data_IF_389228548879
#
_entry.id   IF_389228548879
#
_cell.length_a   1.000
_cell.length_b   1.000
_cell.length_c   1.000
_cell.angle_alpha   90.00
_cell.angle_beta   90.00
_cell.angle_gamma   90.00
#
_symmetry.space_group_name_H-M   'P 1'
#
loop_
_entity.id
_entity.type
_entity.pdbx_description
1 polymer ?
#
# COMPACT_ATOMS: atom_id res chain seq x y z
N UNK A 1 64.03 19.44 -13.58
CA UNK A 1 63.34 18.57 -14.84
C UNK A 1 62.55 17.55 -13.85
N UNK A 2 61.19 17.88 -13.53
CA UNK A 2 59.91 17.06 -13.65
C UNK A 2 59.85 16.57 -11.82
N UNK A 3 58.89 16.53 -11.68
CA UNK A 3 57.64 17.50 -11.16
C UNK A 3 56.63 17.00 -10.63
N UNK A 4 55.80 18.20 -10.27
CA UNK A 4 54.68 18.24 -9.57
C UNK A 4 53.49 17.63 -9.80
N UNK A 5 52.47 16.35 -9.39
CA UNK A 5 51.35 16.41 -9.58
C UNK A 5 50.82 15.58 -8.33
N UNK A 6 49.80 16.02 -7.82
CA UNK A 6 49.24 15.43 -6.81
C UNK A 6 48.05 15.81 -6.56
N UNK A 7 47.23 17.27 -7.38
CA UNK A 7 45.82 17.53 -6.88
C UNK A 7 44.66 18.21 -7.80
N UNK A 8 44.13 17.30 -8.45
CA UNK A 8 42.91 17.14 -9.22
C UNK A 8 42.06 16.36 -8.99
N UNK A 9 41.83 15.28 -8.28
CA UNK A 9 40.68 14.13 -8.56
C UNK A 9 39.68 14.68 -7.26
N UNK A 10 39.59 15.44 -6.41
CA UNK A 10 38.78 15.39 -5.30
C UNK A 10 38.05 16.71 -5.81
N UNK A 11 38.54 17.45 -6.52
CA UNK A 11 38.07 19.10 -6.78
C UNK A 11 36.98 18.57 -8.07
N UNK A 12 37.10 17.48 -8.67
CA UNK A 12 36.29 17.21 -9.55
C UNK A 12 35.08 16.71 -9.18
N UNK A 13 34.90 15.60 -7.96
CA UNK A 13 34.13 14.89 -7.43
C UNK A 13 32.88 16.23 -6.60
N UNK A 14 33.87 16.86 -6.05
CA UNK A 14 32.63 17.97 -5.48
C UNK A 14 31.89 18.89 -6.32
N UNK A 15 32.69 19.18 -7.63
CA UNK A 15 32.27 20.30 -8.50
C UNK A 15 30.94 19.43 -9.47
N UNK A 16 30.65 17.94 -9.12
CA UNK A 16 30.16 17.21 -9.83
C UNK A 16 28.52 17.29 -8.99
N UNK A 17 28.76 16.82 -7.56
CA UNK A 17 27.66 17.21 -6.83
C UNK A 17 27.20 18.51 -7.17
N UNK A 18 27.98 19.51 -6.84
CA UNK A 18 27.13 21.09 -6.45
C UNK A 18 26.29 21.10 -7.63
N UNK A 19 26.89 20.78 -9.01
CA UNK A 19 25.78 20.83 -10.24
C UNK A 19 24.53 20.23 -10.29
N UNK A 20 24.70 19.01 -9.42
CA UNK A 20 23.96 17.80 -9.36
C UNK A 20 22.57 18.52 -8.39
N UNK A 21 22.88 18.64 -7.79
CA UNK A 21 22.11 19.78 -6.26
C UNK A 21 21.33 21.07 -6.81
N UNK A 22 22.13 21.47 -8.04
CA UNK A 22 21.66 23.23 -8.24
C UNK A 22 20.26 23.11 -9.13
N UNK A 23 20.82 21.66 -9.99
CA UNK A 23 19.62 20.84 -11.21
C UNK A 23 18.41 20.95 -9.99
N UNK A 24 18.38 20.11 -9.24
CA UNK A 24 17.22 19.66 -8.47
C UNK A 24 16.27 20.61 -7.48
N UNK A 25 17.10 21.72 -7.46
CA UNK A 25 16.24 22.86 -6.86
C UNK A 25 15.66 23.90 -7.70
N UNK A 26 16.34 24.24 -8.77
CA UNK A 26 15.63 24.75 -10.32
C UNK A 26 14.24 24.12 -11.14
N UNK A 27 14.36 22.72 -10.37
CA UNK A 27 13.40 21.89 -11.22
C UNK A 27 12.22 21.42 -9.89
N UNK A 28 11.31 21.96 -10.14
CA UNK A 28 9.43 21.77 -9.88
C UNK A 28 9.50 20.54 -10.75
N UNK A 29 10.05 19.56 -9.68
CA UNK A 29 9.57 17.79 -9.94
C UNK A 29 9.02 17.64 -8.41
N UNK A 30 7.65 17.30 -8.55
CA UNK A 30 6.66 16.75 -7.36
C UNK A 30 7.47 15.26 -7.63
N UNK A 31 8.27 14.82 -7.11
CA UNK A 31 8.84 13.78 -6.73
C UNK A 31 8.78 12.87 -4.95
N UNK A 32 8.23 11.90 -4.83
CA UNK A 32 8.08 11.65 -3.29
C UNK A 32 9.58 11.33 -2.76
N UNK A 33 10.39 11.25 -3.15
CA UNK A 33 11.96 11.26 -3.10
C UNK A 33 12.28 12.53 -1.85
N UNK A 34 11.98 14.14 -2.39
CA UNK A 34 12.48 14.24 -1.56
C UNK A 34 11.38 15.59 -0.57
N UNK A 35 10.45 14.78 -0.42
CA UNK A 35 9.47 15.58 0.40
C UNK A 35 10.00 15.41 1.92
N UNK A 36 10.68 14.34 2.78
CA UNK A 36 11.37 14.36 3.91
C UNK A 36 12.60 15.11 3.93
N UNK A 37 13.27 15.05 3.15
CA UNK A 37 14.47 16.03 3.25
C UNK A 37 13.79 17.74 3.38
N UNK A 38 12.61 18.20 2.52
CA UNK A 38 12.39 19.93 2.30
C UNK A 38 11.35 19.49 3.72
N UNK A 39 10.46 18.42 4.13
CA UNK A 39 9.99 18.99 5.85
C UNK A 39 10.82 19.21 6.80
N UNK A 40 12.14 18.46 7.04
CA UNK A 40 13.18 18.42 7.64
C UNK A 40 14.26 19.93 7.49
N UNK A 41 14.61 20.49 6.41
CA UNK A 41 14.49 21.66 6.13
C UNK A 41 14.15 22.40 6.54
N UNK A 42 12.69 22.72 5.76
CA UNK A 42 11.97 23.26 6.52
C UNK A 42 11.27 23.46 8.31
N UNK A 43 11.06 22.22 8.22
CA UNK A 43 11.01 22.56 10.27
C UNK A 43 12.08 23.45 10.77
N UNK A 44 13.28 22.88 10.37
CA UNK A 44 14.88 23.23 11.14
C UNK A 44 14.95 24.94 10.83
N UNK A 45 13.91 25.58 9.48
CA UNK A 45 14.06 27.02 8.65
C UNK A 45 13.15 27.48 9.62
N UNK A 46 11.80 27.07 10.38
CA UNK A 46 11.06 27.70 10.59
C UNK A 46 11.45 27.58 12.32
N UNK A 47 12.31 26.85 12.91
CA UNK A 47 13.00 26.75 13.87
C UNK A 47 13.48 28.16 14.16
N UNK A 48 14.19 28.41 12.87
CA UNK A 48 15.62 29.32 12.90
C UNK A 48 14.19 30.62 12.82
N UNK A 49 13.20 31.10 12.05
CA UNK A 49 12.32 31.67 12.13
C UNK A 49 11.82 32.20 12.87
N UNK A 50 11.60 31.24 14.18
CA UNK A 50 11.11 31.46 15.44
C UNK A 50 11.59 31.98 16.55
N UNK A 51 13.03 31.63 16.34
CA UNK A 51 14.34 32.11 16.98
C UNK A 51 14.59 33.39 16.59
N UNK A 52 14.60 34.15 14.96
CA UNK A 52 14.55 35.42 14.70
C UNK A 52 12.94 36.17 15.31
N UNK A 53 11.88 35.57 15.09
CA UNK A 53 11.05 36.49 15.82
C UNK A 53 10.96 36.97 17.18
N UNK A 54 11.55 35.68 17.81
CA UNK A 54 12.04 36.15 19.45
C UNK A 54 13.11 37.23 19.05
N UNK A 55 14.11 37.31 18.42
CA UNK A 55 15.18 38.26 18.66
C UNK A 55 14.51 39.76 18.01
N UNK A 56 13.24 39.49 16.97
CA UNK A 56 13.23 41.05 16.34
C UNK A 56 12.02 41.20 17.35
N UNK A 57 12.04 40.94 18.70
CA UNK A 57 10.96 41.66 19.73
C UNK A 57 11.81 41.87 20.41
N UNK A 58 13.24 41.22 20.90
CA UNK A 58 14.07 42.02 21.66
C UNK A 58 14.88 43.52 20.51
N UNK A 59 14.64 43.35 19.53
CA UNK A 59 15.35 45.10 18.71
C UNK A 59 13.95 45.76 17.92
N UNK A 60 13.31 46.47 18.71
CA UNK A 60 12.33 47.59 17.51
C UNK A 60 12.90 47.80 16.25
N UNK A 61 13.02 47.45 15.27
CA UNK A 61 13.07 48.42 13.86
C UNK A 61 12.13 47.60 12.89
N UNK A 62 10.99 47.89 12.55
CA UNK A 62 9.72 47.95 11.93
C UNK A 62 10.49 47.56 10.17
N UNK A 63 10.29 46.66 9.69
CA UNK A 63 10.36 46.94 8.28
C UNK A 63 9.20 45.42 7.54
N UNK A 64 8.03 45.87 6.77
CA UNK A 64 7.04 45.33 6.43
C UNK A 64 8.10 44.45 5.17
N UNK A 65 8.16 43.62 5.19
CA UNK A 65 8.24 42.58 4.07
C UNK A 65 7.41 41.59 3.43
N UNK A 66 6.68 42.05 2.56
CA UNK A 66 5.96 40.89 1.79
C UNK A 66 7.15 40.15 0.79
N UNK A 67 7.73 38.96 0.81
CA UNK A 67 8.28 37.79 0.57
C UNK A 67 9.68 37.52 1.11
N UNK A 68 9.54 37.66 2.60
CA UNK A 68 10.35 36.71 3.67
C UNK A 68 11.10 35.68 3.24
N UNK A 69 10.38 34.52 2.55
CA UNK A 69 11.26 33.20 2.80
C UNK A 69 12.31 33.24 1.49
N UNK A 70 12.15 34.10 0.46
CA UNK A 70 12.76 33.82 -0.72
C UNK A 70 14.24 34.72 -0.21
N UNK A 71 13.62 35.64 0.00
CA UNK A 71 15.29 36.84 -0.11
C UNK A 71 16.07 36.10 1.01
N UNK A 72 15.72 35.67 2.35
CA UNK A 72 16.18 34.75 3.03
C UNK A 72 16.90 33.77 2.94
N UNK A 73 16.55 32.35 2.17
CA UNK A 73 17.36 31.19 1.71
C UNK A 73 18.33 32.10 0.54
N UNK A 74 17.94 33.57 0.33
CA UNK A 74 19.05 33.82 -1.04
C UNK A 74 20.03 34.41 0.22
N UNK A 75 19.65 34.70 1.57
CA UNK A 75 21.18 35.42 1.88
C UNK A 75 21.63 34.90 2.77
N UNK A 76 20.78 33.26 3.35
CA UNK A 76 21.45 32.02 3.64
C UNK A 76 22.41 31.60 2.72
N UNK A 77 22.13 31.28 1.38
CA UNK A 77 22.74 30.56 0.39
C UNK A 77 24.33 31.40 0.04
N UNK A 78 23.78 32.54 0.31
CA UNK A 78 25.18 33.63 -0.10
C UNK A 78 26.47 33.47 1.04
N UNK A 79 25.76 33.22 2.32
CA UNK A 79 26.49 32.77 3.43
C UNK A 79 27.46 31.97 3.16
N UNK A 80 28.43 31.45 2.92
CA UNK A 80 29.39 30.21 2.69
C UNK A 80 29.03 28.52 3.98
N UNK A 81 29.33 29.87 4.72
CA UNK A 81 29.73 29.35 6.31
C UNK A 81 28.19 28.38 6.67
N UNK A 82 27.35 29.52 6.21
CA UNK A 82 26.13 28.89 6.80
C UNK A 82 25.16 27.95 5.81
N UNK A 83 25.54 27.93 4.71
CA UNK A 83 25.47 27.08 3.21
C UNK A 83 26.56 26.02 3.82
N UNK A 84 27.16 25.74 4.21
CA UNK A 84 28.32 25.05 4.57
C UNK A 84 27.87 23.96 5.38
N UNK A 85 27.00 24.70 6.58
CA UNK A 85 26.90 24.05 7.76
C UNK A 85 25.38 23.20 7.06
N UNK A 86 24.26 24.18 6.68
CA UNK A 86 23.58 23.19 6.17
C UNK A 86 23.39 22.30 5.27
N UNK A 87 24.57 22.32 4.50
CA UNK A 87 24.68 21.52 3.33
C UNK A 87 25.34 19.92 4.61
N UNK A 88 26.17 20.06 5.70
CA UNK A 88 26.50 19.22 6.36
C UNK A 88 25.45 18.42 6.89
N UNK A 89 24.20 19.81 7.65
CA UNK A 89 22.80 18.85 8.00
C UNK A 89 22.26 17.86 7.29
N UNK A 90 22.54 18.06 5.73
CA UNK A 90 21.84 17.60 4.71
C UNK A 90 22.20 16.09 4.80
N UNK A 91 23.67 16.28 4.60
CA UNK A 91 24.39 15.33 4.58
C UNK A 91 24.23 14.10 5.42
N UNK A 92 24.11 14.47 6.93
CA UNK A 92 23.90 13.88 7.83
C UNK A 92 22.80 13.34 7.79
N UNK A 93 21.60 13.54 7.61
CA UNK A 93 20.07 13.76 7.52
C UNK A 93 19.91 12.61 6.11
N UNK A 94 20.34 12.51 5.23
CA UNK A 94 20.45 11.37 4.27
C UNK A 94 21.04 10.17 4.57
N UNK A 95 22.36 10.28 5.32
CA UNK A 95 22.90 9.47 5.56
C UNK A 95 22.55 8.54 6.70
N UNK A 96 21.59 9.22 7.74
CA UNK A 96 21.10 8.27 8.90
C UNK A 96 19.53 8.26 9.00
N UNK A 97 18.73 8.78 7.70
CA UNK A 97 17.31 9.14 7.63
C UNK A 97 16.69 7.46 8.01
N UNK A 98 16.95 6.38 7.54
CA UNK A 98 16.94 4.95 7.79
C UNK A 98 17.77 4.44 8.06
N UNK A 99 17.48 3.87 8.99
CA UNK A 99 18.51 2.86 9.79
C UNK A 99 18.03 1.92 10.41
N UNK A 100 18.78 0.85 9.94
CA UNK A 100 18.61 -0.65 10.93
C UNK A 100 19.30 -0.68 12.40
N UNK A 101 19.15 -1.25 13.06
CA UNK A 101 19.67 -1.61 14.14
C UNK A 101 19.41 -2.72 15.03
N UNK A 102 20.42 -3.52 15.22
CA UNK A 102 20.50 -4.88 15.64
C UNK A 102 20.90 -5.00 17.13
N UNK A 103 21.13 -4.23 17.68
CA UNK A 103 21.44 -3.70 18.89
C UNK A 103 21.17 -2.80 19.98
N UNK A 104 20.34 -2.82 20.96
CA UNK A 104 19.79 -1.39 21.67
C UNK A 104 20.85 -0.46 21.81
N UNK A 105 22.08 -1.36 22.55
CA UNK A 105 23.29 0.32 22.53
C UNK A 105 23.86 1.16 21.27
N UNK A 106 23.46 0.40 20.21
CA UNK A 106 23.73 0.98 18.98
C UNK A 106 22.54 2.24 18.83
N UNK A 107 21.20 2.12 18.94
CA UNK A 107 20.35 3.18 19.50
C UNK A 107 20.40 3.80 20.21
N UNK A 108 21.00 3.36 21.62
CA UNK A 108 21.42 4.65 22.14
C UNK A 108 22.84 5.46 22.41
N UNK A 109 23.64 4.78 21.70
CA UNK A 109 24.64 5.67 21.85
C UNK A 109 25.52 6.06 20.41
N UNK A 110 24.55 6.47 19.45
CA UNK A 110 24.12 7.06 18.11
C UNK A 110 24.39 8.51 18.35
N UNK A 111 25.72 9.23 17.96
CA UNK A 111 25.41 10.83 17.77
C UNK A 111 24.65 11.21 16.86
N UNK A 112 23.90 10.17 16.04
CA UNK A 112 23.32 10.88 15.17
C UNK A 112 21.83 10.40 15.10
N UNK A 113 21.29 9.90 16.88
CA UNK A 113 19.80 9.54 16.72
C UNK A 113 19.00 10.25 16.31
N UNK A 114 18.66 12.14 16.54
CA UNK A 114 18.16 12.79 15.87
C UNK A 114 17.39 13.00 14.83
N UNK A 115 18.58 12.13 13.32
CA UNK A 115 18.39 12.36 12.24
C UNK A 115 17.84 11.21 11.89
N UNK A 116 17.12 10.00 12.68
CA UNK A 116 16.67 8.88 12.27
C UNK A 116 15.08 9.23 12.31
N UNK A 117 14.33 8.89 10.83
CA UNK A 117 13.11 8.75 10.93
C UNK A 117 12.69 7.65 10.64
N UNK A 118 13.40 7.09 10.01
CA UNK A 118 12.99 5.56 9.79
C UNK A 118 13.90 4.39 10.51
N UNK A 119 13.26 3.78 11.48
CA UNK A 119 13.93 2.68 11.76
C UNK A 119 13.55 1.44 12.19
N UNK A 120 14.65 0.69 11.61
CA UNK A 120 14.27 -0.88 11.67
C UNK A 120 14.83 -1.58 12.70
N UNK A 121 14.22 -1.89 14.01
CA UNK A 121 14.53 -2.28 15.14
C UNK A 121 14.73 -3.61 15.69
N UNK A 122 15.94 -4.33 14.94
CA UNK A 122 15.85 -5.75 14.61
C UNK A 122 15.96 -6.61 15.85
N UNK A 123 16.46 -6.14 17.16
CA UNK A 123 16.49 -6.56 18.21
C UNK A 123 15.51 -6.72 18.71
N UNK A 124 15.48 -8.22 19.91
CA UNK A 124 14.49 -8.49 20.94
C UNK A 124 14.84 -7.91 22.11
N UNK A 125 15.46 -6.94 21.98
CA UNK A 125 15.48 -6.47 24.00
C UNK A 125 14.54 -5.35 23.89
N UNK A 126 13.91 -5.27 25.20
CA UNK A 126 13.15 -4.57 25.50
C UNK A 126 13.33 -2.79 25.72
N UNK A 127 12.11 -2.04 24.90
CA UNK A 127 12.39 -0.75 24.79
C UNK A 127 11.17 -0.13 25.57
N UNK A 128 12.19 1.07 26.56
CA UNK A 128 11.50 1.44 27.59
C UNK A 128 11.19 3.14 26.79
N UNK A 129 10.62 3.86 27.97
CA UNK A 129 10.28 5.43 27.68
C UNK A 129 11.93 6.36 27.10
N UNK A 130 12.14 6.64 25.79
CA UNK A 130 13.43 7.43 25.63
C UNK A 130 14.27 6.73 24.57
N UNK A 131 14.23 5.13 24.35
CA UNK A 131 15.02 4.80 24.07
C UNK A 131 14.76 4.73 22.24
N UNK A 132 13.40 5.29 22.08
CA UNK A 132 13.33 5.15 20.67
C UNK A 132 13.28 6.92 20.51
N UNK A 133 13.95 7.70 19.37
CA UNK A 133 14.47 9.01 19.42
C UNK A 133 12.78 9.69 18.93
N UNK A 134 12.34 10.43 19.09
CA UNK A 134 11.49 11.69 18.69
C UNK A 134 11.59 12.44 17.46
N UNK A 135 12.58 11.59 16.72
CA UNK A 135 12.36 12.48 15.20
C UNK A 135 11.81 11.13 14.43
N UNK A 136 11.81 9.59 15.27
CA UNK A 136 10.94 8.42 14.24
C UNK A 136 9.77 8.80 13.86
N UNK A 137 9.51 8.43 12.67
CA UNK A 137 8.18 9.16 12.21
C UNK A 137 8.03 7.26 11.89
N UNK A 138 8.25 6.49 11.30
CA UNK A 138 8.68 5.24 11.08
C UNK A 138 9.05 3.96 11.83
N UNK A 139 8.38 3.37 12.20
CA UNK A 139 9.18 2.22 13.31
C UNK A 139 8.88 0.77 12.93
N UNK A 140 9.68 0.26 12.76
CA UNK A 140 9.81 -1.33 11.98
C UNK A 140 10.30 -2.47 13.03
N UNK A 141 9.44 -2.91 14.00
CA UNK A 141 10.27 -3.88 14.36
C UNK A 141 10.55 -5.31 13.90
N UNK A 142 11.58 -6.37 14.24
CA UNK A 142 11.78 -7.21 13.08
C UNK A 142 11.56 -8.29 13.48
N UNK A 143 11.91 -9.48 12.83
CA UNK A 143 10.78 -10.23 13.03
C UNK A 143 10.94 -11.40 14.00
N UNK A 144 12.44 -10.81 15.11
CA UNK A 144 12.02 -11.79 16.43
C UNK A 144 11.78 -11.15 17.79
N UNK A 145 11.12 -9.95 17.23
CA UNK A 145 10.72 -8.86 18.18
C UNK A 145 9.19 -9.65 18.82
N UNK A 146 9.36 -9.59 20.08
CA UNK A 146 8.24 -10.29 21.02
C UNK A 146 8.30 -9.27 22.49
N UNK A 147 8.55 -8.46 22.79
CA UNK A 147 8.17 -7.95 23.84
C UNK A 147 7.05 -7.11 24.17
N UNK A 148 6.79 -7.16 25.33
CA UNK A 148 5.81 -6.15 25.90
C UNK A 148 5.76 -4.87 25.55
N UNK A 149 4.86 -4.06 25.05
CA UNK A 149 5.04 -3.00 25.29
C UNK A 149 4.09 -2.21 26.39
N UNK A 150 4.92 -1.55 26.73
CA UNK A 150 4.66 -0.27 27.86
C UNK A 150 4.49 0.71 27.06
N UNK A 151 3.18 1.71 27.89
CA UNK A 151 2.71 3.08 27.42
C UNK A 151 3.92 4.00 27.18
N UNK A 152 3.89 4.95 25.88
CA UNK A 152 5.23 6.00 25.97
C UNK A 152 6.17 5.15 25.59
N UNK A 153 6.69 3.83 25.31
CA UNK A 153 7.67 3.24 24.66
C UNK A 153 8.05 3.29 23.19
N UNK A 154 7.47 4.05 22.52
CA UNK A 154 7.06 4.31 21.04
C UNK A 154 6.55 5.73 21.23
N UNK A 155 7.67 6.63 20.75
CA UNK A 155 7.70 8.06 20.91
C UNK A 155 5.81 8.25 20.22
N UNK A 156 5.73 9.62 20.36
CA UNK A 156 3.76 10.22 19.61
C UNK A 156 4.35 10.99 18.42
N UNK A 157 5.66 10.95 17.52
CA UNK A 157 6.05 11.08 16.15
C UNK A 157 6.29 10.39 15.71
N UNK A 158 6.00 9.00 16.11
CA UNK A 158 5.42 7.70 15.00
C UNK A 158 4.43 7.51 14.63
N UNK A 159 4.07 7.72 13.19
CA UNK A 159 3.17 7.49 11.99
C UNK A 159 2.58 6.26 11.87
N UNK A 160 3.96 5.60 11.57
CA UNK A 160 3.62 4.01 10.70
C UNK A 160 4.34 3.78 12.10
N UNK A 161 3.53 2.30 12.18
CA UNK A 161 4.24 1.06 13.25
C UNK A 161 3.79 -0.72 12.07
N UNK A 162 4.76 -1.23 12.19
CA UNK A 162 5.05 -2.09 11.71
C UNK A 162 5.86 -3.35 12.75
N UNK A 163 4.87 -4.23 13.11
CA UNK A 163 5.73 -5.83 13.54
C UNK A 163 6.27 -6.68 12.65
N UNK A 164 7.60 -6.96 13.42
CA UNK A 164 8.00 -8.41 12.42
C UNK A 164 7.26 -9.74 12.99
N UNK A 165 7.44 -10.86 12.49
CA UNK A 165 6.88 -12.09 12.48
C UNK A 165 6.56 -12.69 13.82
N UNK A 166 7.01 -12.76 14.98
CA UNK A 166 7.47 -13.45 16.16
C UNK A 166 6.31 -12.16 17.05
N UNK A 167 6.00 -11.29 16.73
CA UNK A 167 5.28 -10.28 17.91
C UNK A 167 3.68 -10.67 17.80
N UNK A 168 3.38 -11.19 19.06
CA UNK A 168 2.17 -11.94 19.97
C UNK A 168 1.94 -11.67 21.19
N UNK A 169 2.29 -10.22 21.69
CA UNK A 169 1.87 -9.69 22.90
C UNK A 169 0.74 -9.50 22.99
N UNK A 170 -0.11 -9.79 24.27
CA UNK A 170 -1.27 -8.64 24.34
C UNK A 170 -1.15 -7.06 23.93
N UNK A 171 -1.79 -6.38 23.50
CA UNK A 171 -1.83 -4.96 23.15
C UNK A 171 -2.60 -4.30 24.42
N UNK A 172 -2.71 -3.45 25.69
CA UNK A 172 -3.29 -3.27 26.24
C UNK A 172 -3.54 -1.71 25.85
N UNK A 173 -4.35 -0.62 26.36
CA UNK A 173 -4.91 0.42 26.06
C UNK A 173 -3.47 1.49 26.10
N UNK A 174 -3.05 2.28 25.18
CA UNK A 174 -2.06 3.14 25.25
C UNK A 174 -0.57 2.39 24.99
N UNK A 175 -0.48 0.71 24.57
CA UNK A 175 0.62 0.55 24.08
C UNK A 175 1.05 0.87 22.80
N UNK A 176 0.19 1.23 21.46
CA UNK A 176 0.28 1.97 20.46
C UNK A 176 -0.21 3.19 20.61
N UNK A 177 0.65 4.28 20.61
CA UNK A 177 0.44 5.40 20.62
C UNK A 177 -0.78 5.70 19.82
N UNK A 178 -1.34 7.35 20.22
CA UNK A 178 -2.15 7.73 19.33
C UNK A 178 -1.71 8.72 18.14
N UNK A 179 -0.55 8.35 17.90
CA UNK A 179 0.27 8.99 16.63
C UNK A 179 -0.10 8.09 15.35
N UNK A 180 -0.20 6.66 15.50
CA UNK A 180 -0.07 5.87 14.37
C UNK A 180 -1.65 5.92 13.58
N UNK A 181 -1.34 6.46 12.17
CA UNK A 181 -1.78 6.09 11.16
C UNK A 181 -2.39 4.52 10.77
N UNK A 182 -1.11 4.48 10.39
CA UNK A 182 -0.11 3.05 9.65
C UNK A 182 -0.24 1.81 10.33
N UNK A 183 -0.43 0.90 10.57
CA UNK A 183 -0.74 -0.39 11.66
C UNK A 183 -0.57 -1.93 11.20
N UNK A 184 0.92 -2.40 10.62
CA UNK A 184 0.76 -3.91 10.43
C UNK A 184 1.26 -4.96 11.67
N UNK A 185 0.24 -5.87 11.61
CA UNK A 185 1.16 -6.86 12.57
C UNK A 185 1.72 -7.86 11.34
N UNK A 186 2.78 -8.94 12.02
CA UNK A 186 3.86 -9.61 11.74
C UNK A 186 3.06 -10.99 11.62
N UNK A 187 3.66 -12.25 11.16
CA UNK A 187 2.89 -13.49 10.84
C UNK A 187 2.19 -13.76 11.94
N UNK A 188 2.96 -14.09 13.22
CA UNK A 188 2.33 -14.84 14.66
C UNK A 188 1.00 -13.83 15.16
N UNK A 189 0.99 -12.92 14.85
CA UNK A 189 0.21 -11.89 15.60
C UNK A 189 -1.15 -12.51 15.72
N UNK A 190 -2.08 -13.10 16.83
CA UNK A 190 -3.05 -14.47 16.86
C UNK A 190 -3.71 -13.78 18.56
N UNK A 191 -3.90 -12.41 18.87
CA UNK A 191 -4.10 -11.88 20.15
C UNK A 191 -6.36 -11.50 20.02
N UNK A 192 -7.07 -11.43 20.67
CA UNK A 192 -7.78 -11.09 20.93
C UNK A 192 -7.55 -9.57 21.23
N UNK A 193 -8.57 -8.91 19.98
CA UNK A 193 -8.39 -7.05 20.20
C UNK A 193 -9.35 -6.91 21.35
N UNK A 194 -9.01 -6.14 22.24
CA UNK A 194 -10.19 -5.17 23.26
C UNK A 194 -10.37 -3.76 22.77
N UNK A 195 -11.49 -3.65 23.04
CA UNK A 195 -11.68 -2.30 22.59
C UNK A 195 -10.66 -1.27 23.23
N UNK A 196 -10.35 -0.49 22.44
CA UNK A 196 -9.01 0.81 22.57
C UNK A 196 -7.56 -0.25 22.67
N UNK A 197 -7.08 -1.81 22.34
CA UNK A 197 -6.31 -2.00 21.80
C UNK A 197 -5.24 -1.20 20.57
N UNK A 198 -6.15 -0.95 19.48
CA UNK A 198 -5.74 0.23 18.92
C UNK A 198 -6.19 1.60 18.96
N UNK A 199 -5.60 2.02 18.99
CA UNK A 199 -5.48 3.58 18.78
C UNK A 199 -6.87 4.02 17.58
N UNK A 200 -7.63 4.92 18.19
CA UNK A 200 -8.42 5.83 17.15
C UNK A 200 -8.03 6.38 16.01
N UNK A 201 -6.51 6.47 15.96
CA UNK A 201 -5.98 7.55 14.95
C UNK A 201 -5.66 6.47 13.70
N UNK A 202 -5.57 5.28 13.96
CA UNK A 202 -5.47 4.23 12.66
C UNK A 202 -5.93 4.36 11.84
N UNK A 203 -5.76 4.54 10.32
CA UNK A 203 -6.98 4.47 9.43
C UNK A 203 -6.46 3.28 8.56
N UNK A 204 -5.15 2.99 8.62
CA UNK A 204 -4.75 1.35 7.66
C UNK A 204 -4.61 0.54 8.64
N UNK A 205 -5.01 -0.55 8.89
CA UNK A 205 -4.78 -1.77 9.65
C UNK A 205 -4.64 -2.95 8.76
N UNK A 206 -3.45 -3.71 8.90
CA UNK A 206 -2.74 -5.05 8.23
C UNK A 206 -2.28 -6.21 9.38
N UNK A 207 -3.43 -6.92 9.41
CA UNK A 207 -3.09 -8.29 9.93
C UNK A 207 -2.10 -9.28 9.28
N UNK A 208 -1.40 -9.96 10.48
CA UNK A 208 -0.44 -10.54 9.30
C UNK A 208 -0.95 -12.41 9.37
N UNK A 209 -0.04 -13.08 9.11
CA UNK A 209 -0.53 -14.61 8.48
C UNK A 209 -1.50 -15.38 9.30
N UNK A 210 -1.35 -15.70 10.73
CA UNK A 210 -1.81 -15.97 11.52
C UNK A 210 -3.34 -15.94 12.22
N UNK A 211 -3.57 -14.49 11.79
CA UNK A 211 -4.12 -13.97 12.98
C UNK A 211 -5.73 -14.46 12.66
N UNK A 212 -6.47 -14.72 13.63
CA UNK A 212 -7.81 -15.90 13.72
C UNK A 212 -8.69 -15.83 14.74
N UNK A 213 -8.74 -14.61 15.28
CA UNK A 213 -9.77 -14.19 16.94
C UNK A 213 -11.21 -13.90 15.92
N UNK A 214 -12.13 -13.72 16.53
CA UNK A 214 -13.71 -13.16 16.79
C UNK A 214 -13.40 -11.61 16.84
N UNK A 215 -13.76 -11.03 16.16
CA UNK A 215 -13.80 -9.40 15.95
C UNK A 215 -15.09 -8.88 16.91
N UNK A 216 -15.49 -8.74 18.02
CA UNK A 216 -16.30 -8.03 18.50
C UNK A 216 -16.11 -6.48 18.02
N UNK A 217 -18.18 -5.82 18.06
CA UNK A 217 -17.86 -4.38 17.87
C UNK A 217 -17.05 -3.65 18.57
N UNK A 218 -16.08 -2.44 18.12
CA UNK A 218 -15.16 -1.66 18.58
C UNK A 218 -13.93 -2.70 18.56
N UNK A 219 -13.79 -3.58 18.53
CA UNK A 219 -12.71 -4.25 18.24
C UNK A 219 -11.50 -3.55 17.28
N UNK A 220 -12.01 -3.00 16.13
CA UNK A 220 -11.02 -2.30 15.42
C UNK A 220 -12.02 -0.69 15.43
N UNK A 221 -11.31 0.15 15.01
CA UNK A 221 -11.42 1.80 15.69
C UNK A 221 -12.39 2.06 14.46
N UNK A 222 -13.16 2.81 14.78
CA UNK A 222 -14.40 3.70 13.41
C UNK A 222 -13.44 4.20 12.54
N UNK A 223 -12.00 4.86 12.65
CA UNK A 223 -11.15 5.20 12.17
C UNK A 223 -10.36 5.01 10.75
N UNK A 224 -10.73 3.07 11.02
CA UNK A 224 -9.64 2.97 10.23
C UNK A 224 -10.64 2.78 8.60
N UNK A 225 -10.16 3.09 7.55
CA UNK A 225 -10.17 3.09 6.24
C UNK A 225 -10.07 1.91 5.76
N UNK A 226 -9.40 1.06 5.65
CA UNK A 226 -8.55 0.23 5.18
C UNK A 226 -8.15 -0.89 5.83
N UNK A 227 -8.87 -2.03 5.77
CA UNK A 227 -8.57 -2.98 6.78
C UNK A 227 -8.19 -4.37 5.63
N UNK A 228 -7.35 -5.20 6.05
CA UNK A 228 -6.41 -6.08 4.90
C UNK A 228 -6.44 -7.57 6.23
N UNK A 229 -7.32 -8.83 6.36
CA UNK A 229 -6.82 -9.91 7.07
C UNK A 229 -5.49 -10.76 6.27
N UNK A 230 -4.75 -11.55 7.08
CA UNK A 230 -4.24 -11.88 6.60
C UNK A 230 -4.78 -13.47 6.59
N UNK A 231 -3.61 -14.62 5.57
CA UNK A 231 -3.77 -15.83 4.98
C UNK A 231 -4.67 -16.77 6.42
N UNK A 232 -4.72 -16.74 7.38
CA UNK A 232 -5.60 -17.62 8.31
C UNK A 232 -6.75 -17.25 8.98
N UNK A 233 -7.41 -15.95 8.78
CA UNK A 233 -8.37 -15.65 9.31
C UNK A 233 -9.83 -15.96 8.51
N UNK A 234 -10.94 -16.81 9.06
CA UNK A 234 -11.80 -17.60 9.16
C UNK A 234 -12.62 -17.74 9.79
N UNK A 235 -13.14 -16.08 10.65
CA UNK A 235 -14.15 -16.13 11.39
C UNK A 235 -15.09 -15.72 10.87
N UNK A 236 -16.50 -15.82 11.61
CA UNK A 236 -17.92 -15.58 11.30
C UNK A 236 -17.88 -13.96 11.70
N UNK A 237 -18.46 -13.06 10.85
CA UNK A 237 -18.65 -11.39 10.79
C UNK A 237 -19.93 -11.43 11.41
N UNK A 238 -20.33 -10.79 12.46
CA UNK A 238 -20.93 -10.41 12.79
C UNK A 238 -21.74 -9.21 12.59
N UNK A 239 -22.80 -8.48 12.71
CA UNK A 239 -22.88 -6.63 12.37
C UNK A 239 -22.15 -6.22 13.34
N UNK A 240 -21.25 -5.28 12.63
CA UNK A 240 -20.79 -3.99 13.81
C UNK A 240 -19.00 -4.56 13.89
N UNK A 241 -18.81 -5.93 13.38
CA UNK A 241 -17.48 -6.32 13.75
C UNK A 241 -16.20 -5.62 12.81
N UNK A 242 -16.81 -5.45 11.57
CA UNK A 242 -15.89 -4.42 10.72
C UNK A 242 -16.63 -3.24 10.96
N UNK A 243 -16.04 -1.78 11.18
CA UNK A 243 -16.95 -0.15 11.42
C UNK A 243 -17.32 -0.07 9.82
N UNK A 244 -18.31 0.85 10.16
CA UNK A 244 -18.30 1.71 8.62
C UNK A 244 -17.65 2.55 8.63
N UNK A 245 -16.74 3.06 8.80
CA UNK A 245 -15.93 4.10 8.61
C UNK A 245 -15.06 3.20 7.37
N UNK A 246 -14.78 1.66 7.00
CA UNK A 246 -13.86 0.79 6.20
C UNK A 246 -14.60 0.94 5.19
N UNK A 247 -13.35 1.67 4.08
CA UNK A 247 -13.90 2.01 2.67
C UNK A 247 -13.15 0.59 1.67
N UNK A 248 -12.27 -0.38 1.80
CA UNK A 248 -11.55 -1.22 1.51
C UNK A 248 -11.21 -2.02 2.33
N UNK A 249 -11.77 -3.57 2.25
CA UNK A 249 -11.49 -4.54 2.60
C UNK A 249 -11.32 -5.86 1.79
N UNK A 250 -10.09 -6.64 2.26
CA UNK A 250 -9.58 -7.43 2.11
C UNK A 250 -9.55 -9.05 3.04
N UNK A 251 -10.00 -9.64 2.58
CA UNK A 251 -9.86 -10.49 3.11
C UNK A 251 -9.01 -12.40 2.79
N UNK A 252 -7.82 -12.71 4.09
CA UNK A 252 -6.94 -13.49 3.58
C UNK A 252 -7.27 -14.86 3.29
N UNK A 253 -6.37 -15.82 2.58
CA UNK A 253 -6.48 -16.89 1.44
C UNK A 253 -7.73 -17.67 2.73
N UNK A 254 -8.04 -18.57 3.60
CA UNK A 254 -8.42 -19.14 4.50
C UNK A 254 -10.10 -18.60 4.44
N UNK A 255 -10.79 -17.65 4.27
CA UNK A 255 -11.28 -16.93 5.04
C UNK A 255 -12.84 -17.98 3.49
N UNK A 256 -13.79 -18.06 4.65
CA UNK A 256 -14.57 -18.95 3.61
C UNK A 256 -16.14 -19.26 4.25
N UNK A 257 -16.53 -17.97 5.13
CA UNK A 257 -17.66 -17.96 5.94
C UNK A 257 -18.65 -17.44 4.97
N UNK A 258 -19.88 -17.80 5.29
CA UNK A 258 -21.75 -17.55 4.92
C UNK A 258 -21.68 -15.88 5.51
N UNK A 259 -21.90 -15.17 4.49
CA UNK A 259 -21.95 -13.75 4.31
C UNK A 259 -23.37 -14.05 5.21
N UNK A 260 -23.10 -13.28 5.64
CA UNK A 260 -25.07 -12.86 6.71
C UNK A 260 -25.63 -11.31 6.38
N UNK A 261 -26.43 -10.79 5.63
CA UNK A 261 -26.86 -9.50 5.37
C UNK A 261 -26.32 -8.54 6.74
N UNK A 262 -25.61 -7.58 6.52
CA UNK A 262 -24.78 -6.58 7.30
C UNK A 262 -23.51 -6.90 7.68
N UNK A 263 -23.22 -8.24 7.70
CA UNK A 263 -21.63 -8.21 7.78
C UNK A 263 -20.68 -7.68 7.54
N UNK A 264 -21.10 -7.26 6.11
CA UNK A 264 -20.11 -6.28 5.60
C UNK A 264 -20.66 -5.13 5.52
N UNK A 265 -20.24 -3.62 6.11
CA UNK A 265 -20.68 -2.27 6.55
C UNK A 265 -20.99 -1.93 4.69
N UNK A 266 -22.02 -0.99 4.59
CA UNK A 266 -22.36 -0.21 3.49
C UNK A 266 -21.46 0.75 3.18
N UNK A 267 -20.43 0.57 3.89
CA UNK A 267 -19.14 1.86 3.69
C UNK A 267 -18.28 1.41 2.46
N UNK A 268 -18.61 0.09 2.04
CA UNK A 268 -17.44 -1.06 1.41
C UNK A 268 -17.10 -0.60 0.01
N UNK A 269 -16.32 -0.14 -0.61
CA UNK A 269 -16.47 0.43 -1.74
C UNK A 269 -15.19 -0.54 -2.85
N UNK A 270 -13.99 -1.09 -2.14
CA UNK A 270 -13.26 -2.27 -2.43
C UNK A 270 -13.42 -3.54 -1.58
N UNK A 271 -13.88 -4.45 -2.19
CA UNK A 271 -13.44 -5.99 -1.50
C UNK A 271 -13.39 -7.31 -1.97
N UNK A 272 -12.09 -7.32 -1.78
CA UNK A 272 -11.93 -8.63 -1.87
C UNK A 272 -11.85 -9.70 -1.25
N UNK A 273 -12.15 -10.96 -1.88
CA UNK A 273 -12.10 -12.41 -1.17
C UNK A 273 -11.00 -12.94 -0.94
N UNK A 274 -10.73 -13.83 0.10
CA UNK A 274 -9.79 -14.79 0.11
C UNK A 274 -9.69 -16.12 -0.60
N UNK A 275 -8.82 -16.18 -1.09
CA UNK A 275 -8.73 -17.70 -2.19
C UNK A 275 -9.08 -18.99 -1.81
N UNK A 276 -9.84 -19.07 -0.77
CA UNK A 276 -10.83 -20.11 -0.43
C UNK A 276 -12.45 -20.01 -0.30
N UNK A 277 -12.35 -18.68 -0.45
CA UNK A 277 -13.94 -17.96 -0.08
C UNK A 277 -14.88 -18.92 -1.59
N UNK A 278 -15.91 -19.76 -1.24
CA UNK A 278 -16.47 -20.32 -2.23
C UNK A 278 -18.00 -20.56 -1.51
N UNK A 279 -18.42 -19.57 -0.50
CA UNK A 279 -20.04 -19.58 -0.61
C UNK A 279 -21.22 -19.05 -1.20
N UNK A 280 -21.99 -19.58 -1.32
CA UNK A 280 -23.40 -19.19 -2.04
C UNK A 280 -23.38 -18.22 -1.82
N UNK A 281 -23.98 -17.01 -2.08
CA UNK A 281 -24.49 -15.49 -1.95
C UNK A 281 -25.90 -15.75 -2.20
N UNK A 282 -25.98 -14.83 -0.77
CA UNK A 282 -27.84 -14.71 -1.10
C UNK A 282 -27.98 -13.10 -1.63
N UNK A 283 -29.02 -12.69 -1.90
CA UNK A 283 -29.32 -11.16 -2.12
C UNK A 283 -28.74 -10.12 -0.83
N UNK A 284 -28.19 -9.32 -0.73
CA UNK A 284 -27.70 -8.01 0.18
C UNK A 284 -26.70 -8.48 0.39
N UNK A 285 -26.18 -10.05 0.66
CA UNK A 285 -24.43 -10.23 0.99
C UNK A 285 -23.61 -9.43 0.82
N UNK A 286 -23.76 -8.84 -0.31
CA UNK A 286 -22.09 -7.85 -0.85
C UNK A 286 -23.52 -6.33 -0.64
N UNK A 287 -22.93 -5.24 -0.18
CA UNK A 287 -23.41 -3.92 0.12
C UNK A 287 -23.73 -3.38 -1.27
N UNK A 288 -24.55 -3.02 -1.73
CA UNK A 288 -24.85 -1.42 -2.55
C UNK A 288 -23.80 -0.64 -2.71
N UNK A 289 -23.09 -0.77 -2.04
CA UNK A 289 -21.54 0.59 -2.02
C UNK A 289 -20.38 -0.29 -2.80
N UNK A 290 -20.31 -1.36 -3.00
CA UNK A 290 -18.89 -2.03 -3.60
C UNK A 290 -19.07 -1.58 -4.62
N UNK A 291 -17.49 -0.90 -5.57
CA UNK A 291 -17.70 -0.53 -6.55
C UNK A 291 -16.50 -1.16 -7.29
N UNK A 292 -15.61 -2.34 -7.01
CA UNK A 292 -14.72 -2.82 -6.94
C UNK A 292 -15.33 -4.45 -6.41
N UNK A 293 -14.85 -5.49 -7.17
CA UNK A 293 -15.42 -6.48 -6.43
C UNK A 293 -14.32 -8.03 -6.81
N UNK A 294 -13.95 -8.67 -6.10
CA UNK A 294 -12.81 -9.48 -6.39
C UNK A 294 -12.86 -11.04 -6.15
N UNK A 295 -13.01 -11.73 -6.39
CA UNK A 295 -13.58 -13.01 -5.85
C UNK A 295 -12.16 -13.97 -6.10
N UNK A 296 -11.79 -14.77 -4.86
CA UNK A 296 -11.30 -15.59 -4.48
C UNK A 296 -10.75 -16.74 -5.51
N UNK A 297 -9.51 -17.54 -5.52
CA UNK A 297 -9.37 -18.27 -6.27
C UNK A 297 -10.23 -19.90 -6.89
N UNK A 298 -11.15 -19.72 -5.01
CA UNK A 298 -11.74 -21.22 -5.34
C UNK A 298 -13.07 -21.13 -5.64
N UNK A 299 -13.66 -19.37 -5.50
CA UNK A 299 -14.62 -19.43 -6.07
C UNK A 299 -15.47 -19.70 -7.45
N UNK A 300 -16.65 -20.81 -6.88
CA UNK A 300 -17.39 -21.29 -8.26
C UNK A 300 -18.26 -21.39 -7.87
N UNK A 301 -19.39 -20.56 -7.66
CA UNK A 301 -20.85 -20.76 -7.34
C UNK A 301 -21.41 -19.74 -7.95
N UNK A 302 -22.78 -20.51 -8.24
CA UNK A 302 -23.44 -20.06 -9.81
C UNK A 302 -23.94 -18.70 -8.99
N UNK A 303 -24.09 -18.02 -10.01
CA UNK A 303 -24.64 -16.51 -10.10
C UNK A 303 -25.72 -16.05 -10.22
N UNK A 304 -26.90 -16.14 -10.08
CA UNK A 304 -28.46 -15.73 -10.06
C UNK A 304 -27.89 -13.91 -10.34
N UNK A 305 -29.67 -13.36 -11.08
CA UNK A 305 -29.62 -12.17 -11.30
C UNK A 305 -30.17 -11.03 -9.58
N UNK A 306 -28.96 -10.38 -10.10
CA UNK A 306 -28.88 -9.70 -8.18
C UNK A 306 -28.04 -10.22 -7.17
N UNK A 307 -27.19 -10.76 -7.54
CA UNK A 307 -26.46 -11.44 -6.44
C UNK A 307 -25.44 -10.54 -6.12
N UNK A 308 -24.71 -9.88 -7.28
CA UNK A 308 -23.82 -9.02 -7.53
C UNK A 308 -24.18 -7.59 -7.44
N UNK A 309 -24.14 -6.79 -6.61
CA UNK A 309 -24.94 -5.30 -6.88
C UNK A 309 -24.60 -4.31 -8.05
N UNK A 310 -25.75 -3.93 -8.57
CA UNK A 310 -25.99 -2.76 -9.56
C UNK A 310 -25.01 -1.82 -9.27
N UNK A 311 -24.00 -1.52 -8.27
CA UNK A 311 -22.67 -0.45 -8.08
C UNK A 311 -21.25 -1.37 -8.54
N UNK A 312 -21.32 -2.14 -8.94
CA UNK A 312 -20.31 -3.40 -9.47
C UNK A 312 -19.81 -2.43 -10.67
N UNK A 313 -18.49 -1.84 -10.49
CA UNK A 313 -17.89 -1.39 -12.45
C UNK A 313 -16.87 -1.84 -12.26
N UNK A 314 -15.76 -2.75 -11.36
CA UNK A 314 -15.03 -3.83 -11.61
C UNK A 314 -15.15 -4.95 -10.83
N UNK A 315 -15.36 -5.85 -11.77
CA UNK A 315 -15.50 -7.65 -11.32
C UNK A 315 -14.44 -8.51 -11.85
N UNK A 316 -13.69 -9.45 -10.85
CA UNK A 316 -12.74 -10.01 -11.00
C UNK A 316 -13.05 -11.86 -10.54
N UNK A 317 -13.02 -12.51 -11.56
CA UNK A 317 -13.07 -13.91 -11.27
C UNK A 317 -11.92 -14.14 -10.86
N UNK A 318 -12.03 -15.28 -10.09
CA UNK A 318 -10.49 -16.67 -8.99
C UNK A 318 -10.26 -17.27 -10.67
N UNK A 319 -9.52 -18.43 -9.95
CA UNK A 319 -8.57 -19.23 -11.42
C UNK A 319 -9.70 -20.38 -11.20
N UNK A 320 -10.63 -20.95 -10.35
CA UNK A 320 -11.34 -22.14 -11.13
C UNK A 320 -13.13 -21.73 -11.09
N UNK A 321 -13.46 -20.08 -11.16
CA UNK A 321 -14.77 -19.70 -11.77
C UNK A 321 -14.82 -20.36 -12.89
N UNK A 322 -16.27 -21.43 -13.34
CA UNK A 322 -16.09 -21.69 -14.65
C UNK A 322 -17.94 -22.34 -14.46
N UNK A 323 -18.65 -21.59 -14.14
CA UNK A 323 -20.29 -21.36 -13.84
C UNK A 323 -20.39 -20.90 -15.24
N UNK A 324 -21.78 -21.24 -15.93
CA UNK A 324 -22.32 -20.20 -17.21
C UNK A 324 -22.65 -19.16 -16.22
N UNK A 325 -22.78 -17.99 -16.98
CA UNK A 325 -23.43 -16.86 -16.33
C UNK A 325 -24.15 -16.22 -17.48
N UNK A 326 -26.03 -16.24 -16.87
CA UNK A 326 -26.95 -16.25 -17.19
C UNK A 326 -27.41 -14.90 -17.60
N UNK A 327 -28.37 -14.43 -17.95
CA UNK A 327 -28.60 -12.72 -18.17
C UNK A 327 -28.71 -12.01 -16.46
N UNK A 328 -28.11 -11.25 -17.16
CA UNK A 328 -28.42 -10.40 -15.79
C UNK A 328 -27.25 -11.21 -14.45
N UNK A 329 -26.74 -12.31 -14.66
CA UNK A 329 -25.39 -12.69 -13.48
C UNK A 329 -24.38 -11.32 -13.53
N UNK A 330 -24.37 -10.95 -14.25
CA UNK A 330 -23.33 -9.79 -14.58
C UNK A 330 -24.19 -8.52 -14.40
N UNK A 331 -24.04 -7.31 -13.34
CA UNK A 331 -24.74 -6.16 -13.86
C UNK A 331 -23.88 -4.89 -14.78
N UNK A 332 -24.87 -4.16 -15.03
CA UNK A 332 -25.13 -3.61 -15.85
C UNK A 332 -24.12 -2.17 -15.88
N UNK A 333 -23.90 -2.25 -14.30
CA UNK A 333 -22.63 -1.08 -13.90
C UNK A 333 -21.26 -1.45 -14.51
N UNK A 334 -21.20 -2.83 -14.74
CA UNK A 334 -19.65 -3.24 -14.69
C UNK A 334 -19.03 -2.67 -15.97
N UNK A 335 -17.72 -1.99 -15.76
CA UNK A 335 -16.73 -1.80 -16.82
C UNK A 335 -15.80 -2.80 -17.38
N UNK A 336 -15.13 -3.70 -16.31
CA UNK A 336 -14.12 -4.33 -16.32
C UNK A 336 -14.59 -5.54 -15.87
N UNK A 337 -14.69 -6.41 -16.70
CA UNK A 337 -14.56 -8.17 -16.12
C UNK A 337 -13.27 -9.09 -16.18
N UNK A 338 -12.85 -9.09 -15.72
CA UNK A 338 -11.48 -10.50 -15.30
C UNK A 338 -12.18 -12.17 -15.34
N UNK A 339 -12.10 -12.73 -15.98
CA UNK A 339 -11.92 -14.14 -15.72
C UNK A 339 -10.29 -14.53 -15.89
N UNK A 340 -10.50 -15.45 -14.48
CA UNK A 340 -8.94 -16.49 -14.82
C UNK A 340 -8.68 -17.66 -15.65
N UNK A 341 -8.14 -18.61 -15.26
CA UNK A 341 -7.29 -19.50 -15.59
C UNK A 341 -8.48 -20.63 -16.79
N UNK A 342 -9.67 -21.13 -15.57
CA UNK A 342 -10.11 -22.05 -15.97
C UNK A 342 -11.76 -21.91 -16.37
N UNK A 343 -11.75 -20.54 -16.84
CA UNK A 343 -13.06 -20.06 -17.23
C UNK A 343 -13.30 -20.79 -18.78
N UNK A 344 -13.74 -21.56 -19.07
CA UNK A 344 -14.09 -21.70 -20.47
C UNK A 344 -15.63 -22.39 -20.80
N UNK A 345 -16.63 -22.08 -20.28
CA UNK A 345 -18.04 -22.13 -20.69
C UNK A 345 -18.36 -21.07 -21.68
N UNK A 346 -19.49 -21.58 -22.55
CA UNK A 346 -20.16 -20.60 -23.47
C UNK A 346 -20.48 -18.85 -22.96
N UNK A 347 -20.33 -18.12 -23.43
CA UNK A 347 -20.97 -16.45 -23.07
C UNK A 347 -22.54 -16.71 -24.05
N UNK A 348 -23.08 -16.24 -23.78
CA UNK A 348 -24.63 -15.67 -24.83
C UNK A 348 -24.04 -14.45 -25.07
N UNK A 349 -24.98 -13.70 -26.08
CA UNK A 349 -25.15 -12.25 -26.28
C UNK A 349 -25.34 -11.34 -24.98
N UNK A 350 -26.27 -12.49 -24.12
CA UNK A 350 -27.00 -11.67 -22.86
C UNK A 350 -26.07 -11.92 -21.78
N UNK A 351 -24.88 -12.52 -21.28
CA UNK A 351 -23.87 -13.14 -20.70
C UNK A 351 -23.29 -11.87 -20.03
N UNK A 352 -22.75 -11.16 -20.93
CA UNK A 352 -21.85 -10.12 -20.48
C UNK A 352 -22.63 -8.56 -20.75
N UNK A 353 -22.71 -7.93 -20.19
CA UNK A 353 -23.51 -6.27 -20.35
C UNK A 353 -22.82 -5.60 -21.76
N UNK A 354 -23.11 -4.83 -21.98
CA UNK A 354 -22.94 -3.96 -23.34
C UNK A 354 -22.02 -2.78 -22.48
N UNK A 355 -21.73 -2.71 -21.27
CA UNK A 355 -21.38 -1.66 -20.28
C UNK A 355 -19.57 -2.10 -20.61
N UNK A 356 -19.42 -3.46 -20.60
CA UNK A 356 -17.88 -3.59 -20.07
C UNK A 356 -17.35 -3.10 -21.71
N UNK A 357 -16.78 -2.55 -21.33
CA UNK A 357 -15.69 -1.95 -21.85
C UNK A 357 -14.18 -2.55 -22.14
N UNK A 358 -13.77 -3.02 -20.99
CA UNK A 358 -12.48 -3.98 -20.03
C UNK A 358 -12.32 -5.49 -20.17
N UNK A 359 -12.18 -6.51 -21.01
CA UNK A 359 -12.68 -7.77 -21.17
C UNK A 359 -11.49 -8.58 -21.24
N UNK A 360 -11.02 -9.40 -19.94
CA UNK A 360 -9.87 -10.14 -19.79
C UNK A 360 -10.04 -11.56 -19.52
N UNK A 361 -9.01 -12.52 -20.08
CA UNK A 361 -9.17 -13.79 -19.92
C UNK A 361 -7.53 -13.70 -19.57
N UNK A 362 -6.90 -14.92 -18.59
CA UNK A 362 -5.56 -14.81 -18.12
C UNK A 362 -5.43 -16.16 -19.26
N UNK A 363 -6.03 -17.14 -19.48
CA UNK A 363 -5.73 -18.29 -20.22
C UNK A 363 -6.19 -18.38 -21.74
N UNK A 364 -5.55 -19.35 -22.65
CA UNK A 364 -6.02 -19.83 -23.58
C UNK A 364 -7.53 -19.89 -23.44
N UNK A 365 -8.67 -18.93 -23.40
CA UNK A 365 -10.03 -19.19 -24.23
C UNK A 365 -10.19 -20.10 -25.21
N UNK A 366 -10.20 -21.08 -25.42
CA UNK A 366 -10.17 -21.83 -26.70
C UNK A 366 -10.89 -21.68 -27.02
N UNK A 367 -12.24 -20.83 -27.46
CA UNK A 367 -13.66 -20.45 -27.94
C UNK A 367 -13.45 -18.43 -28.29
N UNK A 368 -12.28 -18.30 -28.18
CA UNK A 368 -12.45 -16.90 -28.79
C UNK A 368 -12.99 -16.71 -30.16
N UNK A 369 -13.47 -17.75 -31.03
CA UNK A 369 -14.35 -17.32 -32.04
C UNK A 369 -15.82 -17.25 -31.73
N UNK A 370 -15.86 -17.64 -30.38
CA UNK A 370 -17.18 -17.93 -30.11
C UNK A 370 -17.85 -16.46 -29.98
N UNK A 371 -16.89 -15.44 -29.09
CA UNK A 371 -16.82 -13.56 -28.51
C UNK A 371 -17.10 -13.01 -29.96
N UNK A 372 -16.23 -13.38 -30.87
CA UNK A 372 -16.48 -12.82 -32.33
C UNK A 372 -17.29 -12.54 -32.91
N UNK A 373 -18.69 -13.39 -32.58
CA UNK A 373 -19.76 -13.10 -33.17
C UNK A 373 -21.03 -12.52 -32.51
N UNK A 374 -20.12 -11.81 -30.99
CA UNK A 374 -21.18 -10.87 -30.32
C UNK A 374 -21.07 -9.43 -30.83
N UNK A 375 -19.90 -8.81 -31.70
CA UNK A 375 -19.63 -7.89 -31.47
C UNK A 375 -19.41 -7.75 -33.19
N UNK A 376 -20.24 -8.10 -33.92
CA UNK A 376 -20.01 -8.09 -35.21
C UNK A 376 -20.17 -6.74 -36.36
N UNK A 377 -20.44 -5.50 -35.41
CA UNK A 377 -20.50 -4.38 -35.72
C UNK A 377 -19.52 -3.29 -35.13
N UNK A 378 -18.10 -3.77 -34.66
CA UNK A 378 -17.41 -3.32 -34.27
C UNK A 378 -16.20 -3.03 -35.70
N UNK A 379 -15.90 -2.27 -36.01
CA UNK A 379 -14.75 -1.31 -37.27
C UNK A 379 -13.57 -2.02 -36.43
N UNK A 380 -12.69 -3.20 -36.47
CA UNK A 380 -11.59 -3.87 -36.41
C UNK A 380 -10.57 -2.22 -37.25
N UNK A 381 -10.37 -1.53 -36.83
CA UNK A 381 -8.68 -0.54 -36.66
C UNK A 381 -8.12 -0.86 -36.05
N UNK A 382 -6.70 -1.88 -36.57
CA UNK A 382 -5.47 -2.07 -36.13
C UNK A 382 -5.01 -0.42 -35.58
N UNK A 383 -4.13 -0.47 -35.11
CA UNK A 383 -3.74 1.00 -34.49
C UNK A 383 -2.74 1.13 -35.33
N UNK A 384 -2.34 2.23 -35.98
CA UNK A 384 -1.42 2.71 -36.95
C UNK A 384 -0.46 3.63 -36.75
N UNK A 385 -0.19 3.73 -35.01
CA UNK A 385 0.82 3.57 -34.27
C UNK A 385 0.53 3.02 -32.66
N UNK A 386 1.45 2.26 -32.47
CA UNK A 386 1.96 2.01 -30.99
C UNK A 386 1.96 2.72 -29.91
N UNK A 387 1.33 3.42 -28.85
CA UNK A 387 1.80 4.47 -27.77
C UNK A 387 3.18 4.15 -27.37
N UNK A 388 4.63 4.85 -27.63
CA UNK A 388 5.73 4.30 -27.36
C UNK A 388 5.71 4.46 -25.61
N UNK A 389 5.43 4.21 -24.83
CA UNK A 389 5.47 4.27 -23.36
C UNK A 389 4.55 3.60 -22.45
N UNK A 390 4.65 2.29 -22.48
CA UNK A 390 3.60 1.33 -21.36
C UNK A 390 5.29 0.64 -21.13
N UNK A 391 5.30 1.28 -19.83
CA UNK A 391 6.42 0.27 -19.36
C UNK A 391 5.38 -0.91 -18.46
N UNK A 392 5.99 -2.26 -19.46
CA UNK A 392 4.93 -3.58 -18.78
C UNK A 392 5.77 -3.94 -17.69
N UNK A 393 4.90 -3.69 -16.41
CA UNK A 393 5.80 -3.74 -14.66
C UNK A 393 5.41 -5.70 -14.92
N UNK A 394 6.23 -6.46 -14.91
CA UNK A 394 6.52 -7.43 -14.64
C UNK A 394 5.89 -8.15 -13.57
N UNK A 395 5.02 -9.07 -13.34
CA UNK A 395 4.82 -9.79 -11.67
C UNK A 395 6.38 -10.48 -11.53
N UNK A 396 6.73 -10.47 -9.99
CA UNK A 396 8.05 -11.36 -9.55
C UNK A 396 8.20 -12.56 -9.62
N UNK A 397 6.88 -13.51 -10.48
CA UNK A 397 7.33 -15.03 -10.61
C UNK A 397 6.87 -15.10 -11.92
N UNK A 398 8.45 -15.16 -12.33
CA UNK A 398 9.15 -16.16 -12.93
C UNK A 398 10.15 -15.18 -14.39
N UNK A 399 11.72 -15.80 -13.87
CA UNK A 399 12.26 -15.18 -14.86
C UNK A 399 12.32 -16.37 -16.10
N UNK A 400 12.12 -15.79 -17.31
CA UNK A 400 12.56 -16.64 -18.61
C UNK A 400 11.43 -17.12 -19.09
N UNK A 401 10.96 -16.28 -19.95
CA UNK A 401 10.31 -16.96 -21.27
C UNK A 401 9.31 -15.93 -22.22
N UNK A 402 9.52 -15.15 -23.58
CA UNK A 402 9.18 -13.79 -23.84
C UNK A 402 8.21 -14.83 -24.75
N UNK A 403 6.98 -14.88 -24.01
CA UNK A 403 5.79 -15.14 -25.27
C UNK A 403 5.08 -14.17 -25.59
N UNK A 404 4.16 -13.99 -26.79
CA UNK A 404 3.49 -13.45 -27.57
C UNK A 404 2.48 -13.07 -26.92
N UNK A 405 1.70 -11.60 -26.48
CA UNK A 405 0.30 -11.13 -26.20
C UNK A 405 -0.69 -10.84 -27.77
N UNK A 406 -1.42 -12.08 -27.93
CA UNK A 406 -2.61 -11.67 -28.69
C UNK A 406 -4.03 -10.90 -28.39
N UNK A 407 -3.66 -9.34 -28.41
CA UNK A 407 -4.87 -8.11 -28.33
C UNK A 407 -5.50 -8.40 -29.35
N UNK A 408 -6.92 -8.83 -29.37
CA UNK A 408 -7.56 -8.37 -30.37
C UNK A 408 -8.92 -6.05 -29.44
N UNK A 409 -8.07 -5.34 -30.36
CA UNK A 409 -8.79 -4.34 -30.18
C UNK A 409 -9.90 -3.67 -31.32
N UNK A 410 -11.28 -3.72 -30.44
CA UNK A 410 -12.49 -3.35 -31.05
C UNK A 410 -12.60 -1.71 -30.55
N UNK A 411 -13.35 -0.62 -31.63
CA UNK A 411 -13.47 0.71 -31.48
C UNK A 411 -14.07 0.80 -29.48
N UNK A 412 -15.21 0.15 -29.44
CA UNK A 412 -15.36 0.08 -28.40
C UNK A 412 -15.55 -1.30 -26.92
N UNK A 413 -14.15 -1.94 -27.09
CA UNK A 413 -14.32 -2.70 -26.21
C UNK A 413 -12.90 -3.52 -26.53
N UNK A 414 -11.88 -3.40 -25.02
CA UNK A 414 -10.69 -3.82 -25.28
C UNK A 414 -10.76 -5.67 -24.70
N UNK A 415 -9.96 -6.11 -25.75
CA UNK A 415 -10.12 -7.94 -25.25
C UNK A 415 -9.07 -7.78 -25.27
N UNK A 416 -8.44 -8.46 -24.23
CA UNK A 416 -6.86 -8.49 -23.76
C UNK A 416 -7.06 -10.05 -23.53
N UNK A 417 -6.14 -10.99 -24.51
CA UNK A 417 -6.01 -12.39 -23.66
C UNK A 417 -4.70 -12.47 -23.61
N UNK A 418 -4.20 -13.47 -22.45
CA UNK A 418 -2.73 -13.68 -21.97
C UNK A 418 -2.67 -15.16 -22.42
N UNK A 419 -1.47 -15.51 -23.41
CA UNK A 419 -1.04 -17.16 -23.66
C UNK A 419 -0.06 -17.18 -22.58
N UNK A 420 0.04 -17.93 -21.80
CA UNK A 420 0.93 -18.72 -20.84
C UNK A 420 1.12 -20.47 -20.92
N UNK A 421 1.74 -21.04 -21.38
CA UNK A 421 1.68 -22.11 -21.35
C UNK A 421 2.22 -23.24 -19.85
N UNK A 422 2.94 -22.49 -18.96
CA UNK A 422 3.39 -23.30 -18.24
C UNK A 422 2.51 -22.72 -16.86
N UNK A 423 2.06 -24.48 -16.24
CA UNK A 423 1.18 -24.60 -15.41
C UNK A 423 1.64 -24.45 -14.05
N UNK A 424 1.32 -23.55 -12.97
CA UNK A 424 1.46 -23.83 -11.84
C UNK A 424 1.86 -25.07 -11.38
N UNK A 425 2.87 -25.38 -10.71
CA UNK A 425 3.25 -26.91 -10.16
C UNK A 425 1.80 -26.78 -8.93
N UNK A 426 1.07 -27.97 -8.98
CA UNK A 426 0.43 -28.84 -8.63
C UNK A 426 1.13 -29.21 -6.95
N UNK A 427 0.76 -28.44 -5.94
CA UNK A 427 1.48 -29.03 -4.62
C UNK A 427 0.57 -29.96 -4.53
N UNK A 428 1.45 -31.03 -4.76
CA UNK A 428 1.41 -32.64 -4.09
C UNK A 428 0.74 -32.26 -2.76
N UNK A 429 -0.40 -32.93 -2.96
CA UNK A 429 -0.43 -33.40 -1.31
C UNK A 429 0.32 -34.09 -1.07
N UNK A 430 0.89 -34.24 -0.07
CA UNK A 430 1.37 -35.23 1.04
C UNK A 430 0.95 -35.34 2.60
N UNK A 431 -0.48 -36.41 2.30
CA UNK A 431 0.51 -37.87 3.37
C UNK A 431 1.56 -38.00 3.24
N UNK A 432 2.22 -37.33 4.92
CA UNK A 432 1.86 -37.63 6.22
C UNK A 432 1.31 -36.55 7.24
#
# INVERSE_FOLDING_TARGET
MFNNDNNSSDSNKKRKNENEIESCVSKKSKSEKFYPIRKWIMQKLEYCEKQIDNFKKQSMMDVKINNGGDIFLFRIWRNITLKNIILQQVYYFNKHFNVKINKKEQLLNSNFRDYINKLSYISNEDIYLGDIPSSVESLTFGNRFNQVLSAGSIPSSVESLTFGDDFNQVLSAGSIPSSIESLTFGYYFNRVLSAGSIPSSVTSLTFGYSFNQVLSAGSIPSSVESLTFGHCFNQVLSAGSIPSSVKSLTFGFRFNKVLSVGSIPSSIESLTFGGRFNQVLSAESIPSSVKSLTFGNDFNQVLSAGLIPSSVESLTFGYFFNQVLSAGSIPSSVKSLTFSYNFNKVLSAESIPSSVEALTFYHSFNRINTIKCFYQNTVYKKPTTWPQNQIVKYSPYNVGEKKQKKALWSTDIRILVYHNTSRPNQIKSSTE
#
